data_IF_830294295568
#
_entry.id   IF_830294295568
#
_cell.length_a   1.000
_cell.length_b   1.000
_cell.length_c   1.000
_cell.angle_alpha   90.00
_cell.angle_beta   90.00
_cell.angle_gamma   90.00
#
_symmetry.space_group_name_H-M   'P 1'
#
loop_
_entity.id
_entity.type
_entity.pdbx_description
1 polymer ?
#
# COMPACT_ATOMS: atom_id res chain seq x y z
N UNK A 1 34.06 -3.22 -6.03
CA UNK A 1 32.76 -4.30 -6.11
C UNK A 1 31.44 -3.98 -6.68
N UNK A 2 30.95 -4.36 -7.90
CA UNK A 2 30.05 -3.90 -8.73
C UNK A 2 28.54 -4.91 -8.36
N UNK A 3 27.72 -4.81 -7.94
CA UNK A 3 26.62 -5.47 -7.38
C UNK A 3 25.60 -5.22 -8.81
N UNK A 4 25.11 -6.48 -8.90
CA UNK A 4 24.34 -6.72 -10.11
C UNK A 4 22.68 -6.35 -9.80
N UNK A 5 22.04 -5.24 -10.80
CA UNK A 5 20.31 -5.40 -10.11
C UNK A 5 19.96 -6.40 -9.76
N UNK A 6 19.02 -6.86 -8.83
CA UNK A 6 17.96 -7.89 -9.21
C UNK A 6 17.06 -7.79 -10.34
N UNK A 7 16.94 -8.93 -10.45
CA UNK A 7 16.35 -9.26 -12.10
C UNK A 7 15.05 -9.95 -11.24
N UNK A 8 13.53 -9.61 -12.61
CA UNK A 8 11.86 -10.13 -12.00
C UNK A 8 12.27 -11.74 -11.71
N UNK A 9 13.01 -12.11 -11.74
CA UNK A 9 12.97 -13.73 -11.87
C UNK A 9 13.65 -13.88 -10.81
N UNK A 10 14.54 -13.12 -9.81
CA UNK A 10 15.18 -13.29 -8.23
C UNK A 10 13.88 -12.59 -7.69
N UNK A 11 13.02 -11.60 -7.60
CA UNK A 11 12.24 -11.01 -7.13
C UNK A 11 10.96 -12.24 -7.01
N UNK A 12 10.45 -12.74 -7.98
CA UNK A 12 9.64 -14.05 -8.26
C UNK A 12 9.87 -15.11 -6.89
N UNK A 13 11.58 -15.40 -6.88
CA UNK A 13 11.89 -16.45 -6.62
C UNK A 13 11.95 -16.40 -5.28
N UNK A 14 12.75 -15.30 -4.24
CA UNK A 14 12.61 -14.37 -3.31
C UNK A 14 11.14 -14.43 -2.46
N UNK A 15 10.00 -14.01 -3.21
CA UNK A 15 9.27 -13.92 -2.43
C UNK A 15 8.06 -14.97 -2.40
N UNK A 16 8.36 -15.98 -3.40
CA UNK A 16 7.57 -17.24 -3.55
C UNK A 16 8.29 -18.26 -2.16
N UNK A 17 9.39 -18.00 -1.76
CA UNK A 17 10.16 -18.60 -0.94
C UNK A 17 10.19 -18.38 0.58
N UNK A 18 9.22 -16.82 0.52
CA UNK A 18 9.08 -15.91 1.48
C UNK A 18 7.65 -16.05 2.04
N UNK A 19 6.98 -15.59 0.67
CA UNK A 19 5.27 -15.88 1.21
C UNK A 19 4.91 -17.33 0.15
N UNK A 20 4.82 -18.15 0.92
CA UNK A 20 4.66 -19.39 -0.11
C UNK A 20 2.92 -19.59 -0.13
N UNK A 21 2.29 -18.38 1.38
CA UNK A 21 0.79 -18.84 1.57
C UNK A 21 0.38 -17.89 0.32
N UNK A 22 0.64 -16.73 -0.48
CA UNK A 22 0.32 -15.99 -1.44
C UNK A 22 0.18 -17.15 -2.85
N UNK A 23 -0.76 -16.84 -3.44
CA UNK A 23 -0.82 -17.82 -4.75
C UNK A 23 0.54 -17.04 -5.83
N UNK A 24 1.03 -17.86 -6.68
CA UNK A 24 1.94 -17.42 -7.30
C UNK A 24 1.58 -16.34 -8.90
N UNK A 25 0.50 -16.68 -8.84
CA UNK A 25 0.24 -15.16 -9.95
C UNK A 25 -0.31 -14.30 -9.58
N UNK A 26 -0.53 -13.85 -8.20
CA UNK A 26 -0.58 -12.57 -7.69
C UNK A 26 0.44 -11.97 -7.38
N UNK A 27 1.82 -12.86 -7.01
CA UNK A 27 2.71 -12.20 -7.08
C UNK A 27 3.38 -12.14 -7.70
N UNK A 28 3.16 -12.47 -9.43
CA UNK A 28 3.62 -12.17 -10.23
C UNK A 28 3.10 -10.73 -10.51
N UNK A 29 1.59 -10.46 -10.84
CA UNK A 29 1.00 -9.18 -11.11
C UNK A 29 1.96 -8.02 -9.66
N UNK A 30 2.37 -8.35 -8.87
CA UNK A 30 2.52 -7.65 -8.01
C UNK A 30 4.47 -7.04 -8.27
N UNK A 31 4.88 -8.23 -8.60
CA UNK A 31 6.39 -7.66 -9.09
C UNK A 31 5.98 -6.82 -10.34
N UNK A 32 5.53 -7.06 -11.42
CA UNK A 32 4.78 -6.91 -13.02
C UNK A 32 4.68 -5.40 -12.87
N UNK A 33 3.86 -5.12 -11.70
CA UNK A 33 3.27 -3.69 -11.27
C UNK A 33 4.52 -3.09 -11.04
N UNK A 34 5.03 -3.70 -9.81
CA UNK A 34 6.30 -2.60 -9.42
C UNK A 34 7.38 -2.24 -10.75
N UNK A 35 7.36 -2.77 -11.60
CA UNK A 35 8.68 -2.96 -12.58
C UNK A 35 8.16 -1.78 -13.43
N UNK A 36 6.64 -2.05 -13.85
CA UNK A 36 6.09 -0.87 -14.86
C UNK A 36 6.10 0.07 -13.89
N UNK A 37 5.78 0.37 -12.29
CA UNK A 37 5.90 2.02 -12.36
C UNK A 37 7.18 2.48 -11.82
N UNK A 38 8.66 1.40 -11.69
CA UNK A 38 9.94 1.72 -11.82
C UNK A 38 10.33 2.48 -13.33
N UNK A 39 9.69 1.40 -14.21
CA UNK A 39 10.04 1.69 -15.61
C UNK A 39 9.36 3.07 -16.16
N UNK A 40 8.74 3.63 -15.56
CA UNK A 40 7.81 5.00 -16.11
C UNK A 40 8.16 5.96 -15.60
N UNK A 41 8.57 5.86 -14.17
CA UNK A 41 8.82 6.92 -12.90
C UNK A 41 10.03 7.36 -13.21
N UNK A 42 11.45 6.28 -12.66
CA UNK A 42 12.53 6.22 -12.75
C UNK A 42 13.27 6.13 -13.96
N UNK A 43 13.08 5.26 -15.28
CA UNK A 43 13.73 5.25 -16.08
C UNK A 43 13.18 5.98 -17.02
N UNK A 44 11.49 6.19 -17.88
CA UNK A 44 10.88 6.68 -18.84
C UNK A 44 10.51 8.45 -17.92
N UNK A 45 10.95 8.39 -16.94
CA UNK A 45 10.50 9.59 -16.52
C UNK A 45 9.46 10.31 -16.74
N UNK A 46 8.27 9.89 -17.24
CA UNK A 46 6.62 10.37 -17.54
C UNK A 46 6.16 10.75 -16.77
N UNK A 47 6.35 10.93 -15.72
CA UNK A 47 5.29 11.33 -14.21
C UNK A 47 6.20 11.15 -13.11
N UNK A 48 5.49 11.85 -12.15
CA UNK A 48 6.36 11.24 -10.39
C UNK A 48 7.41 11.92 -10.97
N UNK A 49 7.23 13.65 -11.11
CA UNK A 49 8.54 14.64 -11.33
C UNK A 49 8.85 15.17 -9.41
N UNK A 50 7.52 15.46 -9.19
CA UNK A 50 7.33 15.93 -7.70
C UNK A 50 7.51 14.79 -6.54
N UNK A 51 8.50 15.29 -5.70
CA UNK A 51 9.16 14.03 -4.68
C UNK A 51 9.67 12.67 -5.13
N UNK A 52 10.23 12.80 -6.46
CA UNK A 52 11.67 12.16 -7.10
C UNK A 52 12.97 12.58 -6.13
N UNK A 53 13.95 11.50 -5.83
CA UNK A 53 14.09 10.30 -6.28
C UNK A 53 13.04 9.39 -5.78
N UNK A 54 12.49 9.00 -6.86
CA UNK A 54 11.27 7.34 -5.82
C UNK A 54 12.33 6.11 -6.29
N UNK A 55 11.93 5.47 -5.24
CA UNK A 55 13.22 3.41 -5.16
C UNK A 55 11.54 3.02 -5.01
N UNK A 56 11.31 2.16 -6.25
CA UNK A 56 10.61 1.04 -6.16
C UNK A 56 11.15 -0.26 -6.11
N UNK A 57 11.58 -0.87 -5.08
CA UNK A 57 12.31 -2.25 -4.88
C UNK A 57 11.79 -3.16 -3.86
N UNK A 58 12.56 -4.39 -4.48
CA UNK A 58 11.75 -5.56 -3.33
C UNK A 58 11.32 -5.17 -2.07
N UNK A 59 11.35 -3.86 -1.48
CA UNK A 59 10.69 -3.88 0.23
C UNK A 59 9.65 -3.96 0.03
N UNK A 60 9.06 -2.90 -1.59
CA UNK A 60 7.69 -2.70 -1.53
C UNK A 60 7.00 -3.88 -1.81
N UNK A 61 7.45 -4.54 -2.30
CA UNK A 61 6.94 -5.99 -2.63
C UNK A 61 6.41 -7.18 -1.06
N UNK A 62 7.54 -6.70 -0.60
CA UNK A 62 7.55 -7.43 1.28
C UNK A 62 6.56 -6.92 1.67
N UNK A 63 6.93 -5.26 1.82
CA UNK A 63 5.09 -4.46 2.53
C UNK A 63 4.18 -5.20 2.34
N UNK A 64 3.80 -5.55 0.90
CA UNK A 64 2.65 -6.04 0.29
C UNK A 64 2.01 -6.71 0.46
N UNK A 65 3.14 -8.04 0.28
CA UNK A 65 2.84 -9.28 1.27
C UNK A 65 2.62 -9.44 2.43
N UNK A 66 3.96 -8.82 3.30
CA UNK A 66 3.45 -8.54 4.81
C UNK A 66 1.73 -8.17 5.48
N UNK A 67 1.14 -7.00 4.37
CA UNK A 67 -0.05 -6.42 5.01
C UNK A 67 -0.95 -6.92 4.21
N UNK A 68 -0.77 -7.83 3.13
CA UNK A 68 -2.14 -9.12 2.63
C UNK A 68 -2.18 -10.22 3.97
N UNK A 69 -0.82 -10.86 4.09
CA UNK A 69 -0.81 -12.13 5.23
C UNK A 69 -1.43 -11.53 6.58
N UNK A 70 -1.40 -10.48 7.00
CA UNK A 70 -1.86 -9.54 8.09
C UNK A 70 -3.22 -9.29 8.21
N UNK A 71 -3.83 -9.12 7.09
CA UNK A 71 -5.15 -8.41 6.79
C UNK A 71 -6.19 -8.99 6.70
N UNK A 72 -5.63 -10.19 5.88
CA UNK A 72 -6.63 -11.06 5.07
C UNK A 72 -6.46 -11.89 5.42
N UNK A 73 -7.49 -13.09 5.05
CA UNK A 73 -7.49 -14.64 5.42
C UNK A 73 -6.60 -15.13 4.46
N UNK A 74 -6.07 -17.03 4.39
CA UNK A 74 -5.66 -16.89 3.26
C UNK A 74 -6.50 -17.72 2.73
N UNK A 75 -6.09 -17.56 1.37
CA UNK A 75 -6.87 -17.94 0.11
C UNK A 75 -8.66 -16.86 -0.18
N UNK A 76 -8.05 -15.70 0.33
CA UNK A 76 -9.29 -14.69 0.41
C UNK A 76 -8.46 -13.25 0.06
N UNK A 77 -7.95 -13.28 -1.00
CA UNK A 77 -6.56 -11.94 -0.78
C UNK A 77 -6.81 -11.07 -1.66
N UNK A 78 -7.11 -10.50 -1.22
CA UNK A 78 -7.32 -8.49 -1.72
C UNK A 78 -5.97 -7.52 -2.81
N UNK A 79 -4.98 -8.09 -3.80
CA UNK A 79 -3.53 -7.31 -3.51
C UNK A 79 -4.54 -5.49 -3.93
N UNK A 80 -4.93 -5.54 -3.84
CA UNK A 80 -5.43 -4.29 -4.70
C UNK A 80 -5.70 -3.35 -3.32
N UNK A 81 -6.53 -3.80 -2.07
CA UNK A 81 -6.63 -2.88 -1.01
C UNK A 81 -5.36 -2.28 -0.93
N UNK A 82 -3.79 -2.86 -0.63
CA UNK A 82 -2.63 -2.33 -0.12
C UNK A 82 -2.14 -1.03 -1.26
N UNK A 83 -2.55 -1.04 -2.70
CA UNK A 83 -2.30 -0.34 -3.75
C UNK A 83 -1.57 1.02 -3.02
N UNK A 84 -3.07 2.25 -2.65
CA UNK A 84 -3.07 2.76 -2.38
C UNK A 84 -1.90 3.24 -0.93
N UNK A 85 -1.76 2.37 -0.18
CA UNK A 85 -0.75 2.59 1.19
C UNK A 85 0.47 2.48 0.45
N UNK A 86 0.94 1.84 -0.69
CA UNK A 86 2.16 1.59 -0.54
C UNK A 86 2.73 2.22 -1.74
N UNK A 87 2.02 2.72 -2.96
CA UNK A 87 2.24 3.48 -4.05
C UNK A 87 1.66 4.45 -3.97
N UNK A 88 0.08 4.46 -4.08
CA UNK A 88 -0.46 6.33 -4.08
C UNK A 88 -0.18 6.55 -3.72
N UNK A 89 -0.10 7.12 -1.94
CA UNK A 89 0.06 7.94 -1.15
C UNK A 89 1.50 8.43 -0.97
N UNK A 90 2.75 8.01 -2.01
CA UNK A 90 4.10 8.08 -1.96
C UNK A 90 3.58 9.32 -2.90
N UNK A 91 2.77 9.30 -3.73
CA UNK A 91 2.87 10.42 -4.83
C UNK A 91 1.94 11.44 -4.75
N UNK A 92 2.85 13.06 -5.25
CA UNK A 92 2.50 14.15 -4.82
C UNK A 92 1.32 15.21 -5.03
N UNK A 93 1.29 14.99 -6.13
CA UNK A 93 0.23 15.09 -7.05
C UNK A 93 -1.17 14.13 -7.57
N UNK A 94 -2.21 14.84 -7.24
CA UNK A 94 -3.21 13.72 -7.58
C UNK A 94 -3.48 12.89 -9.00
N UNK A 95 -2.25 13.51 -9.92
CA UNK A 95 -2.55 13.11 -11.71
C UNK A 95 -1.78 11.89 -11.55
N UNK A 96 -0.71 11.90 -10.73
CA UNK A 96 0.20 10.93 -10.33
C UNK A 96 -0.07 9.72 -9.71
N UNK A 97 -0.92 10.27 -8.23
CA UNK A 97 -1.83 8.99 -7.99
C UNK A 97 -2.65 8.08 -8.65
N UNK A 98 -3.81 9.15 -9.78
CA UNK A 98 -4.63 8.36 -10.51
C UNK A 98 -3.62 7.40 -11.78
N UNK A 99 -2.29 7.94 -11.93
CA UNK A 99 -1.37 6.83 -12.82
C UNK A 99 -1.30 5.88 -12.19
N UNK A 100 -0.91 5.81 -10.98
CA UNK A 100 -1.01 4.39 -10.18
C UNK A 100 -2.00 3.52 -9.88
N UNK A 101 -3.29 3.83 -10.04
CA UNK A 101 -4.40 3.46 -10.22
C UNK A 101 -4.59 2.81 -11.21
N UNK A 102 -3.88 3.62 -12.39
CA UNK A 102 -4.04 3.01 -14.07
C UNK A 102 -3.51 2.17 -14.39
N UNK A 103 -2.48 1.93 -14.04
CA UNK A 103 -1.45 1.26 -14.11
C UNK A 103 -2.10 -0.12 -13.81
N UNK A 104 -2.01 0.02 -12.58
CA UNK A 104 -2.52 -1.42 -11.56
C UNK A 104 -4.00 -1.61 -12.34
N UNK A 105 -5.11 -1.67 -12.52
CA UNK A 105 -6.16 -1.98 -13.04
C UNK A 105 -5.32 -2.45 -14.59
N UNK A 106 -4.55 -1.32 -15.48
CA UNK A 106 -4.32 -2.17 -16.19
C UNK A 106 -3.70 -3.96 -16.60
N UNK A 107 -3.04 -3.75 -15.66
CA UNK A 107 -2.18 -5.17 -15.15
C UNK A 107 -2.95 -6.22 -14.82
N UNK A 108 -3.98 -5.89 -13.51
CA UNK A 108 -4.87 -6.63 -13.79
C UNK A 108 -6.02 -7.33 -14.31
N UNK A 109 -5.99 -6.59 -15.52
CA UNK A 109 -7.32 -6.46 -16.49
C UNK A 109 -6.66 -7.69 -17.98
N UNK A 110 -5.27 -7.83 -17.86
CA UNK A 110 -4.01 -8.18 -18.85
C UNK A 110 -3.46 -9.77 -18.07
N UNK A 111 -3.39 -9.61 -16.84
CA UNK A 111 -3.32 -10.82 -16.00
C UNK A 111 -4.39 -11.78 -15.87
N UNK A 112 -5.81 -10.92 -16.26
CA UNK A 112 -7.43 -11.71 -16.32
C UNK A 112 -7.20 -12.36 -14.72
N UNK A 113 -6.98 -11.25 -13.79
CA UNK A 113 -7.04 -11.15 -12.39
C UNK A 113 -8.55 -11.38 -12.00
N UNK A 114 -9.61 -12.20 -10.83
CA UNK A 114 -10.32 -12.05 -10.34
C UNK A 114 -10.88 -10.69 -10.42
N UNK A 115 -12.07 -10.22 -9.94
CA UNK A 115 -12.67 -9.03 -9.73
C UNK A 115 -12.58 -8.26 -8.58
N UNK A 116 -12.42 -9.22 -7.43
CA UNK A 116 -11.74 -9.03 -6.03
C UNK A 116 -10.66 -8.56 -5.99
N UNK A 117 -9.46 -8.83 -6.66
CA UNK A 117 -8.36 -7.81 -6.86
C UNK A 117 -8.84 -6.59 -7.52
N UNK A 118 -9.62 -5.95 -7.40
CA UNK A 118 -9.46 -4.52 -8.26
C UNK A 118 -10.24 -3.34 -7.25
N UNK A 119 -9.35 -2.25 -7.02
CA UNK A 119 -9.66 -1.67 -6.52
C UNK A 119 -10.78 -1.08 -5.71
N UNK A 120 -11.71 -1.36 -5.07
CA UNK A 120 -13.28 -1.23 -4.63
C UNK A 120 -13.24 0.21 -3.67
N UNK A 121 -13.84 1.07 -4.21
CA UNK A 121 -13.94 2.58 -3.17
C UNK A 121 -15.02 1.89 -2.00
N UNK A 122 -14.47 2.24 -0.87
CA UNK A 122 -15.62 1.85 -0.14
C UNK A 122 -15.76 3.45 0.84
N UNK A 123 -16.76 3.32 1.82
CA UNK A 123 -16.19 4.17 2.53
C UNK A 123 -15.76 3.88 3.45
N UNK A 124 -15.16 5.16 4.48
CA UNK A 124 -14.69 5.32 5.30
C UNK A 124 -15.23 5.84 6.42
N UNK A 125 -15.37 4.36 7.41
CA UNK A 125 -16.40 4.63 9.03
C UNK A 125 -15.08 4.67 9.88
N UNK A 126 -15.35 5.52 10.87
CA UNK A 126 -15.05 6.12 12.19
C UNK A 126 -15.15 5.27 13.33
N UNK A 127 -14.53 4.29 13.94
CA UNK A 127 -15.43 3.86 15.06
C UNK A 127 -14.65 3.68 16.19
N UNK A 128 -15.33 4.06 17.03
CA UNK A 128 -14.23 4.16 18.48
C UNK A 128 -14.98 3.47 19.39
N UNK A 129 -14.06 2.46 20.35
CA UNK A 129 -14.23 1.43 21.09
C UNK A 129 -13.51 2.08 22.32
N UNK A 130 -14.14 0.84 23.73
CA UNK A 130 -13.48 1.33 24.30
C UNK A 130 -11.60 1.19 24.71
N UNK A 131 -11.29 0.27 24.08
CA UNK A 131 -9.68 0.15 24.34
C UNK A 131 -8.87 0.16 23.12
N UNK A 132 -10.14 0.55 21.55
CA UNK A 132 -9.55 0.39 20.19
C UNK A 132 -10.39 1.55 19.31
N UNK A 133 -9.44 2.25 18.46
CA UNK A 133 -10.09 2.84 17.75
C UNK A 133 -9.74 2.21 16.14
N UNK A 134 -10.86 2.03 15.35
CA UNK A 134 -11.06 1.62 14.07
C UNK A 134 -11.26 2.80 12.83
N UNK A 135 -10.46 2.36 11.79
CA UNK A 135 -10.99 3.58 10.96
C UNK A 135 -10.56 2.59 9.20
N UNK A 136 -11.77 2.67 8.71
CA UNK A 136 -11.42 1.27 7.73
C UNK A 136 -11.25 0.08 7.91
N UNK A 137 -10.23 -0.61 7.52
CA UNK A 137 -9.48 -1.38 7.57
C UNK A 137 -8.65 -1.94 8.54
N UNK A 138 -8.36 -0.30 8.90
CA UNK A 138 -6.88 -0.12 10.26
C UNK A 138 -7.61 -0.47 11.55
N UNK A 139 -7.10 -1.03 12.44
CA UNK A 139 -7.22 -0.97 13.63
C UNK A 139 -6.06 -0.61 15.21
N UNK A 140 -6.22 0.05 16.02
CA UNK A 140 -5.05 0.96 16.98
C UNK A 140 -5.73 0.44 17.99
N UNK A 141 -5.21 -0.86 19.27
CA UNK A 141 -5.33 -0.61 20.13
C UNK A 141 -4.48 0.90 21.23
N UNK A 142 -5.70 1.21 21.68
CA UNK A 142 -5.32 2.27 23.16
C UNK A 142 -5.15 1.88 24.44
N UNK A 143 -3.74 2.14 25.10
CA UNK A 143 -3.29 1.79 26.11
C UNK A 143 -3.76 2.58 26.95
N UNK A 144 -4.71 2.72 27.27
CA UNK A 144 -5.53 3.75 28.48
C UNK A 144 -5.15 5.11 28.39
N UNK A 145 -6.31 5.98 28.81
CA UNK A 145 -7.27 7.16 28.70
C UNK A 145 -5.52 8.11 29.49
N UNK A 146 -4.43 8.68 28.96
CA UNK A 146 -3.63 9.59 29.35
C UNK A 146 -4.80 11.05 28.69
N UNK A 147 -5.68 11.29 29.32
CA UNK A 147 -6.60 12.57 29.29
C UNK A 147 -5.91 13.55 29.73
N UNK A 148 -4.95 14.23 29.67
CA UNK A 148 -4.29 15.38 29.85
C UNK A 148 -4.36 16.80 29.13
N UNK A 149 -5.17 15.98 28.16
CA UNK A 149 -5.89 16.98 27.02
C UNK A 149 -6.83 17.04 26.45
N UNK A 150 -8.33 17.64 26.84
CA UNK A 150 -9.38 17.75 27.13
C UNK A 150 -9.83 19.08 25.99
N UNK A 151 -8.70 18.99 24.87
CA UNK A 151 -8.79 19.84 23.97
C UNK A 151 -10.19 19.04 22.62
N UNK A 152 -11.07 19.26 22.07
CA UNK A 152 -12.16 18.90 20.89
C UNK A 152 -11.54 18.78 20.11
N UNK A 153 -10.38 17.46 19.55
CA UNK A 153 -9.84 17.64 18.10
C UNK A 153 -11.36 17.05 17.17
N UNK A 154 -11.57 18.18 16.54
CA UNK A 154 -12.49 17.50 15.19
C UNK A 154 -11.53 17.21 13.65
N UNK A 155 -11.93 16.02 13.48
CA UNK A 155 -11.02 15.63 12.13
C UNK A 155 -12.12 15.63 11.24
N UNK A 156 -11.81 15.97 9.72
CA UNK A 156 -12.42 16.24 8.52
C UNK A 156 -12.27 15.02 7.98
N UNK A 157 -13.70 14.85 7.42
CA UNK A 157 -13.86 13.37 6.79
C UNK A 157 -12.71 13.52 5.67
N UNK A 158 -12.67 14.85 5.05
CA UNK A 158 -11.32 14.76 4.07
C UNK A 158 -10.17 14.29 4.66
N UNK A 159 -9.70 13.93 5.54
CA UNK A 159 -8.72 14.01 6.61
C UNK A 159 -8.65 12.25 6.28
N UNK A 160 -9.53 11.64 6.83
CA UNK A 160 -10.03 10.59 6.83
C UNK A 160 -9.26 9.08 5.91
N UNK A 161 -9.39 9.61 4.53
CA UNK A 161 -8.53 8.49 4.03
C UNK A 161 -6.96 8.90 3.97
N UNK A 162 -6.53 9.50 4.78
CA UNK A 162 -4.50 9.57 5.09
C UNK A 162 -4.40 9.19 6.50
N UNK A 163 -5.56 9.53 7.32
CA UNK A 163 -5.69 8.54 8.90
C UNK A 163 -5.50 7.31 8.75
N UNK A 164 -6.60 7.18 7.84
CA UNK A 164 -6.38 5.29 7.52
C UNK A 164 -4.92 4.76 7.21
N UNK A 165 -4.10 4.87 6.24
CA UNK A 165 -2.83 4.65 6.08
C UNK A 165 -2.19 5.18 7.23
N UNK A 166 -1.96 5.96 7.98
CA UNK A 166 -1.46 6.66 9.11
C UNK A 166 -1.45 5.09 9.96
N UNK A 167 -2.83 5.13 10.09
CA UNK A 167 -2.92 4.26 11.39
C UNK A 167 -2.78 2.62 10.55
N UNK A 168 -2.29 2.40 10.08
CA UNK A 168 -2.65 0.88 8.99
C UNK A 168 -0.79 0.75 9.31
N UNK A 169 0.14 1.79 8.85
CA UNK A 169 1.32 1.68 9.06
C UNK A 169 2.10 1.47 10.44
N UNK A 170 0.92 2.49 11.36
CA UNK A 170 1.22 1.87 13.42
C UNK A 170 0.75 0.73 13.25
N UNK A 171 -0.37 0.26 12.69
CA UNK A 171 -0.73 -1.36 12.97
C UNK A 171 0.22 -2.50 12.42
N UNK A 172 0.94 -1.64 11.47
CA UNK A 172 1.92 -3.08 10.45
C UNK A 172 3.38 -2.73 11.30
N UNK A 173 3.70 -1.87 11.95
CA UNK A 173 5.31 -1.65 13.27
C UNK A 173 5.88 -0.82 11.88
N UNK A 174 5.01 -0.53 10.76
CA UNK A 174 6.34 0.51 9.65
C UNK A 174 6.19 2.07 10.22
N UNK A 175 7.58 2.99 9.99
CA UNK A 175 7.12 4.20 10.03
C UNK A 175 6.47 4.78 9.10
N UNK A 176 5.33 5.49 9.34
CA UNK A 176 4.52 6.65 8.93
C UNK A 176 5.78 8.00 8.36
N UNK A 177 5.44 8.86 7.88
CA UNK A 177 6.22 9.89 7.33
C UNK A 177 5.14 10.18 6.74
N UNK A 178 4.58 11.79 7.16
CA UNK A 178 4.03 12.76 6.70
C UNK A 178 4.41 13.59 6.01
N UNK A 179 4.13 14.19 4.91
CA UNK A 179 4.74 15.49 4.21
C UNK A 179 4.40 16.14 3.77
N UNK A 180 4.04 17.78 3.97
CA UNK A 180 3.10 18.43 3.22
C UNK A 180 3.68 18.59 1.27
N UNK A 181 2.71 19.32 0.91
CA UNK A 181 2.98 19.98 -0.52
C UNK A 181 3.13 20.98 -0.13
#
# INVERSE_FOLDING_TARGET
VYVRPMESNDFLKITEDMYPDIPKPLLFAMIRFNEEIESQVNVKRLWGRQGSPFEFNLRDIFRWCEAIEHSQMEGDFNIGEFVKLIYADRMRTAEDKNKVYMIYHHIMSEDRLPPEHFILHRPLDLNVYEDSVQLGNASIKCAGRNVADTSMISVPSTQLPVLESIMKCIEMNWMPILVSI
#
